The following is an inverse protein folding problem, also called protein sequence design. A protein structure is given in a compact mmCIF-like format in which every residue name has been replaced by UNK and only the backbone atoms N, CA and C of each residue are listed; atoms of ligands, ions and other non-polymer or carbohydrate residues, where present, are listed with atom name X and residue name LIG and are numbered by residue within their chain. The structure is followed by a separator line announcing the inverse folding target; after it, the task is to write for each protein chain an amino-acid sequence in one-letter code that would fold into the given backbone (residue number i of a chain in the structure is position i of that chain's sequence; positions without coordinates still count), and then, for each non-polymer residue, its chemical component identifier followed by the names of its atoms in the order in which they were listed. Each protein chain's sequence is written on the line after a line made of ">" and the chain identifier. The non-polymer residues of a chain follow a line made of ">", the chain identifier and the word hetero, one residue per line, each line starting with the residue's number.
data_IF_395553639894
#
_entry.id   IF_395553639894
#
_cell.length_a   1.000
_cell.length_b   1.000
_cell.length_c   1.000
_cell.angle_alpha   90.00
_cell.angle_beta   90.00
_cell.angle_gamma   90.00
#
_symmetry.space_group_name_H-M   'P 1'
#
loop_
_entity.id
_entity.type
_entity.pdbx_description
1 polymer ?
#
# COMPACT_ATOMS: atom_id res chain seq x y z
N UNK A 1 10.55 -22.50 26.84
CA UNK A 1 10.68 -21.53 28.30
C UNK A 1 9.65 -20.21 26.88
N UNK A 2 10.14 -19.78 26.33
CA UNK A 2 10.31 -18.35 25.15
C UNK A 2 8.90 -19.12 24.33
N UNK A 3 8.70 -20.15 23.87
CA UNK A 3 7.68 -20.74 22.56
C UNK A 3 6.80 -20.73 23.32
N UNK A 4 6.44 -20.80 24.55
CA UNK A 4 5.28 -21.10 25.07
C UNK A 4 4.90 -19.07 24.91
N UNK A 5 5.26 -18.00 25.14
CA UNK A 5 5.38 -16.95 25.50
C UNK A 5 5.18 -16.43 23.51
N UNK A 6 4.91 -17.13 22.49
CA UNK A 6 4.80 -16.89 21.28
C UNK A 6 3.13 -16.82 21.31
N UNK A 7 2.57 -15.65 20.92
CA UNK A 7 0.89 -15.60 21.06
C UNK A 7 0.48 -16.59 19.40
N UNK A 8 -0.25 -17.25 19.82
CA UNK A 8 -0.54 -18.19 18.40
C UNK A 8 -2.21 -17.01 18.48
N UNK A 9 -1.50 -16.32 17.45
CA UNK A 9 -2.48 -15.57 16.48
C UNK A 9 -2.53 -16.19 15.21
N UNK A 10 -4.03 -16.98 15.46
CA UNK A 10 -4.17 -17.50 13.92
C UNK A 10 -4.22 -16.99 12.93
N UNK A 11 -3.16 -15.95 12.11
CA UNK A 11 -2.63 -15.37 11.36
C UNK A 11 -2.24 -16.03 10.73
N UNK A 12 -1.67 -17.11 10.62
CA UNK A 12 -0.78 -18.00 9.98
C UNK A 12 -1.39 -18.63 8.80
N UNK A 13 -3.37 -19.25 8.93
CA UNK A 13 -3.47 -19.92 8.72
C UNK A 13 -3.97 -20.05 6.56
N UNK A 14 -3.78 -18.33 6.40
CA UNK A 14 -3.39 -18.18 4.89
C UNK A 14 -2.07 -18.22 4.41
N UNK A 15 -1.16 -18.01 5.35
CA UNK A 15 0.21 -17.85 4.74
C UNK A 15 0.57 -19.86 3.92
N UNK A 16 0.20 -20.49 4.20
CA UNK A 16 0.13 -21.56 3.75
C UNK A 16 -0.11 -21.52 2.18
N UNK A 17 -1.06 -20.95 2.54
CA UNK A 17 -1.93 -20.96 0.22
C UNK A 17 -0.77 -19.81 -0.35
N UNK A 18 -0.17 -18.67 0.09
CA UNK A 18 0.98 -18.04 -0.41
C UNK A 18 1.79 -18.88 -0.73
N UNK A 19 2.51 -19.49 0.75
CA UNK A 19 3.46 -20.33 0.31
C UNK A 19 3.40 -21.62 -0.76
N UNK A 20 2.37 -22.15 -0.73
CA UNK A 20 2.21 -23.08 -1.62
C UNK A 20 2.13 -22.39 -3.55
N UNK A 21 1.26 -21.11 -3.26
CA UNK A 21 1.49 -20.84 -4.56
C UNK A 21 3.11 -20.25 -5.12
N UNK A 22 3.72 -19.68 -3.93
CA UNK A 22 5.46 -19.66 -4.34
C UNK A 22 6.10 -21.05 -4.41
N UNK A 23 5.74 -21.79 -3.81
CA UNK A 23 6.42 -23.75 -3.83
C UNK A 23 5.87 -23.86 -4.88
N UNK A 24 4.66 -23.92 -5.93
CA UNK A 24 3.65 -24.37 -7.39
C UNK A 24 4.51 -23.26 -8.19
N UNK A 25 5.30 -21.92 -8.05
CA UNK A 25 5.75 -21.45 -8.88
C UNK A 25 7.49 -21.76 -9.14
N UNK A 26 8.18 -22.36 -8.24
CA UNK A 26 9.26 -23.58 -8.19
C UNK A 26 9.21 -24.34 -9.57
N UNK A 27 8.50 -24.61 -10.32
CA UNK A 27 8.23 -25.66 -11.36
C UNK A 27 9.64 -25.40 -12.28
N UNK A 28 10.19 -26.39 -13.27
CA UNK A 28 10.92 -25.46 -14.05
C UNK A 28 9.96 -25.13 -15.29
N UNK A 29 9.92 -24.10 -15.17
CA UNK A 29 9.54 -23.33 -16.54
C UNK A 29 7.93 -22.99 -16.16
N UNK A 30 7.55 -21.92 -14.94
CA UNK A 30 6.27 -21.71 -14.47
C UNK A 30 6.39 -20.48 -15.89
N UNK A 31 4.79 -19.66 -16.29
CA UNK A 31 4.74 -18.21 -16.74
C UNK A 31 3.81 -18.08 -15.49
N UNK A 32 4.53 -17.20 -14.55
CA UNK A 32 3.89 -16.80 -12.99
C UNK A 32 3.62 -15.74 -13.39
N UNK A 33 2.12 -15.41 -12.91
CA UNK A 33 1.37 -13.74 -12.79
C UNK A 33 1.20 -13.58 -11.29
N UNK A 34 1.63 -14.91 -10.79
CA UNK A 34 1.21 -14.58 -9.25
C UNK A 34 1.52 -13.41 -8.43
N UNK A 35 2.86 -13.22 -8.43
CA UNK A 35 4.11 -12.18 -8.22
C UNK A 35 3.77 -10.78 -8.49
N UNK A 36 3.60 -10.86 -9.71
CA UNK A 36 3.68 -9.46 -10.16
C UNK A 36 5.31 -8.52 -10.33
N UNK A 37 6.13 -9.32 -10.21
CA UNK A 37 7.92 -9.43 -10.54
C UNK A 37 7.99 -9.16 -11.91
N UNK A 38 8.20 -7.84 -11.71
CA UNK A 38 9.47 -7.26 -13.45
C UNK A 38 9.84 -8.29 -13.46
N UNK A 39 10.55 -8.37 -14.78
CA UNK A 39 11.43 -9.41 -15.62
C UNK A 39 12.88 -8.70 -14.89
N UNK A 40 13.30 -9.47 -14.07
CA UNK A 40 15.34 -9.50 -13.67
C UNK A 40 16.09 -8.87 -15.09
N UNK A 41 15.97 -9.50 -16.27
CA UNK A 41 16.48 -8.80 -17.09
C UNK A 41 16.82 -7.01 -17.54
N UNK A 42 15.89 -6.42 -16.92
CA UNK A 42 15.15 -5.25 -17.33
C UNK A 42 15.64 -4.60 -16.26
N UNK A 43 16.43 -4.72 -15.04
CA UNK A 43 17.02 -4.10 -13.90
C UNK A 43 18.06 -3.12 -14.35
N UNK A 44 17.86 -2.37 -14.09
CA UNK A 44 18.84 -0.83 -14.11
C UNK A 44 20.29 -1.17 -13.57
N UNK A 45 20.78 -2.32 -13.71
CA UNK A 45 22.12 -2.36 -12.11
C UNK A 45 23.23 -1.62 -13.05
N UNK A 46 23.52 -1.28 -14.06
CA UNK A 46 24.64 -0.16 -14.04
C UNK A 46 24.39 1.41 -13.54
N UNK A 47 23.56 1.80 -14.09
CA UNK A 47 22.63 2.59 -13.60
C UNK A 47 22.86 2.67 -12.25
N UNK A 48 22.35 2.15 -11.47
CA UNK A 48 22.29 2.28 -10.19
C UNK A 48 23.79 1.62 -9.39
N UNK A 49 24.55 1.28 -10.09
CA UNK A 49 26.16 1.51 -9.61
C UNK A 49 26.62 2.82 -9.88
N UNK A 50 26.23 3.40 -10.72
CA UNK A 50 26.89 4.79 -11.33
C UNK A 50 25.91 5.70 -10.39
N UNK A 51 24.89 5.76 -10.22
CA UNK A 51 24.43 7.00 -8.99
C UNK A 51 24.42 6.59 -7.70
N UNK A 52 24.78 5.00 -7.45
CA UNK A 52 25.28 4.97 -5.80
C UNK A 52 27.28 5.29 -5.88
N UNK A 53 27.92 5.55 -6.59
CA UNK A 53 29.18 5.83 -6.87
C UNK A 53 29.08 7.36 -6.77
N UNK A 54 28.03 7.94 -7.19
CA UNK A 54 27.92 9.70 -7.24
C UNK A 54 27.73 9.87 -6.15
N UNK A 55 26.55 9.12 -5.21
CA UNK A 55 26.31 9.70 -3.67
C UNK A 55 27.11 9.42 -2.75
N UNK A 56 27.91 8.34 -3.22
CA UNK A 56 28.99 8.21 -2.24
C UNK A 56 30.69 8.98 -2.21
N UNK A 57 30.67 9.47 -3.44
CA UNK A 57 31.50 10.56 -3.71
C UNK A 57 31.08 12.13 -3.12
N UNK A 58 30.30 12.78 -3.79
CA UNK A 58 29.32 13.56 -3.29
C UNK A 58 29.19 13.59 -1.36
N UNK A 59 28.69 13.08 -0.53
CA UNK A 59 27.81 12.66 0.78
C UNK A 59 28.60 12.35 1.41
N UNK A 60 30.17 11.74 1.24
CA UNK A 60 30.68 10.62 1.46
C UNK A 60 30.41 10.02 2.98
N UNK A 61 30.65 10.36 4.10
CA UNK A 61 30.49 10.06 5.74
C UNK A 61 28.75 10.03 5.73
N UNK A 62 28.18 11.40 5.54
CA UNK A 62 27.30 11.68 5.49
C UNK A 62 26.32 11.11 4.95
N UNK A 63 26.59 9.89 3.70
CA UNK A 63 25.53 9.12 3.16
C UNK A 63 25.72 7.94 4.14
N UNK A 64 26.04 8.00 5.36
CA UNK A 64 26.55 6.14 6.29
C UNK A 64 26.00 6.67 7.67
N UNK A 65 25.85 8.30 7.74
CA UNK A 65 24.96 8.46 9.67
C UNK A 65 23.59 8.57 9.42
N UNK A 66 23.01 8.75 10.51
CA UNK A 66 22.07 8.72 10.65
C UNK A 66 21.41 10.18 10.07
N UNK A 67 19.83 9.75 9.32
CA UNK A 67 19.33 10.55 8.72
C UNK A 67 18.44 11.24 9.48
N UNK A 68 18.00 11.88 8.64
CA UNK A 68 16.56 12.65 9.23
C UNK A 68 15.21 11.90 9.56
N UNK A 69 14.24 11.87 10.81
CA UNK A 69 13.44 10.81 10.92
C UNK A 69 12.20 10.90 9.47
N UNK A 70 12.00 12.02 8.88
CA UNK A 70 11.38 11.63 7.85
C UNK A 70 11.86 10.99 6.39
N UNK A 71 12.82 10.98 6.48
CA UNK A 71 13.96 10.92 5.48
C UNK A 71 14.50 11.76 5.04
N UNK A 72 15.09 11.39 3.29
CA UNK A 72 16.90 12.30 3.39
C UNK A 72 15.65 13.35 2.57
N UNK A 73 16.28 14.88 2.74
CA UNK A 73 15.39 16.02 2.31
C UNK A 73 15.26 15.99 0.88
N UNK A 74 16.31 15.44 0.36
CA UNK A 74 16.37 15.72 -1.44
C UNK A 74 15.49 14.63 -1.87
N UNK A 75 15.12 13.54 -1.63
CA UNK A 75 14.61 12.32 -2.15
C UNK A 75 13.03 12.86 -1.85
N UNK A 76 12.22 13.95 -0.76
CA UNK A 76 11.10 13.90 0.06
C UNK A 76 10.75 15.37 -1.14
N UNK A 77 11.93 16.01 -1.64
CA UNK A 77 11.91 17.42 -2.65
C UNK A 77 11.63 16.99 -4.00
N UNK A 78 12.49 15.81 -3.90
CA UNK A 78 12.03 15.21 -5.59
C UNK A 78 10.44 14.18 -5.65
N UNK A 79 10.18 13.68 -4.85
CA UNK A 79 8.88 13.10 -4.66
C UNK A 79 8.06 14.31 -4.75
N UNK A 80 8.04 15.39 -4.12
CA UNK A 80 7.03 16.53 -4.59
C UNK A 80 7.14 17.00 -5.47
N UNK A 81 8.10 17.23 -6.51
CA UNK A 81 8.35 17.61 -7.71
C UNK A 81 7.40 16.79 -8.88
N UNK A 82 8.09 15.47 -8.42
CA UNK A 82 6.81 14.51 -9.43
C UNK A 82 5.66 14.52 -9.50
N UNK A 83 4.94 14.50 -7.84
CA UNK A 83 3.37 15.00 -7.55
C UNK A 83 3.30 15.98 -8.12
N UNK A 84 3.70 17.51 -7.58
CA UNK A 84 3.60 18.60 -9.01
C UNK A 84 3.11 18.06 -9.97
N UNK A 85 3.76 17.81 -10.70
CA UNK A 85 3.95 17.27 -12.04
C UNK A 85 3.02 16.17 -12.88
N UNK A 86 2.11 15.80 -11.81
CA UNK A 86 1.17 14.79 -12.18
C UNK A 86 -0.39 15.77 -11.57
N UNK A 87 0.00 17.00 -11.02
CA UNK A 87 -1.17 18.00 -10.50
C UNK A 87 -1.46 17.81 -8.88
N UNK A 88 -1.07 17.11 -7.95
CA UNK A 88 -0.95 16.74 -6.61
C UNK A 88 -0.07 18.11 -5.98
N UNK A 89 -0.30 19.04 -5.55
CA UNK A 89 0.51 19.74 -4.75
C UNK A 89 0.99 19.73 -3.43
N UNK A 90 1.96 18.64 -2.95
CA UNK A 90 2.87 18.13 -1.66
C UNK A 90 3.50 18.85 -1.30
N UNK A 91 3.84 19.02 -0.45
CA UNK A 91 5.33 19.87 0.09
C UNK A 91 6.10 18.42 0.97
N UNK A 92 7.74 18.87 0.72
CA UNK A 92 8.00 18.16 1.61
C UNK A 92 8.03 17.33 2.73
N UNK A 93 7.43 18.44 3.56
CA UNK A 93 7.22 18.11 4.78
C UNK A 93 6.00 17.04 5.43
N UNK A 94 5.31 16.77 4.13
CA UNK A 94 3.72 16.04 3.79
C UNK A 94 4.73 14.61 3.76
N UNK A 95 5.99 14.58 3.42
CA UNK A 95 6.15 13.29 2.55
C UNK A 95 7.40 12.74 3.48
N UNK A 96 6.83 11.15 4.24
CA UNK A 96 7.45 10.23 4.90
C UNK A 96 8.20 9.11 4.22
N UNK A 97 9.17 9.47 3.99
CA UNK A 97 10.41 7.83 3.73
C UNK A 97 9.92 6.89 4.25
N UNK A 98 9.58 5.41 4.30
CA UNK A 98 9.15 4.15 4.79
C UNK A 98 10.13 3.71 4.48
N UNK A 99 10.29 1.65 4.34
CA UNK A 99 10.93 1.08 4.02
C UNK A 99 10.10 0.21 2.65
N UNK A 100 8.79 0.49 2.91
CA UNK A 100 8.11 0.22 2.03
C UNK A 100 6.29 0.15 2.05
N UNK A 101 5.66 0.09 1.44
CA UNK A 101 4.36 0.41 1.45
C UNK A 101 3.37 -0.61 2.68
N UNK A 102 3.90 -1.55 3.08
CA UNK A 102 3.26 -2.31 4.26
C UNK A 102 4.17 -1.24 5.63
N UNK A 103 4.96 -0.69 5.57
CA UNK A 103 5.35 0.47 6.83
C UNK A 103 4.39 1.40 6.91
N UNK A 104 4.18 1.89 5.26
CA UNK A 104 3.13 3.34 5.43
C UNK A 104 2.14 3.02 6.26
N UNK A 105 1.46 1.53 5.89
CA UNK A 105 0.55 1.24 5.92
C UNK A 105 -0.05 0.87 6.82
N UNK A 106 1.26 0.27 7.68
CA UNK A 106 0.91 0.42 9.45
C UNK A 106 1.03 1.94 10.19
N UNK A 107 2.39 2.48 9.58
CA UNK A 107 2.31 3.67 10.38
C UNK A 107 0.75 4.61 10.26
N UNK A 108 0.18 4.93 9.00
CA UNK A 108 -0.51 5.61 8.71
C UNK A 108 -2.15 4.78 10.00
N UNK A 109 -2.39 3.72 10.10
CA UNK A 109 -3.20 2.90 10.91
C UNK A 109 -3.02 3.01 12.32
N UNK A 110 -1.37 3.07 12.50
CA UNK A 110 -1.34 3.36 13.85
C UNK A 110 -1.93 4.53 14.27
N UNK A 111 -1.52 5.57 13.38
CA UNK A 111 -2.25 7.08 13.71
C UNK A 111 -3.48 7.29 13.56
N UNK A 112 -4.46 6.57 12.77
CA UNK A 112 -6.14 7.05 12.44
C UNK A 112 -6.60 5.98 13.18
N UNK A 113 -6.29 4.91 13.70
CA UNK A 113 -7.16 3.60 14.76
C UNK A 113 -6.84 3.58 15.38
N UNK A 114 -7.75 2.88 16.03
CA UNK A 114 -7.68 2.23 17.33
C UNK A 114 -8.51 0.54 16.72
N UNK A 115 -7.34 -0.55 18.07
CA UNK A 115 -8.20 -1.68 18.33
C UNK A 115 -9.74 -1.54 18.13
N UNK A 116 -10.24 -2.58 17.27
CA UNK A 116 -11.75 -2.61 17.30
C UNK A 116 -12.23 -1.62 16.24
N UNK A 117 -11.67 -0.84 15.79
CA UNK A 117 -11.94 0.24 14.79
C UNK A 117 -12.48 -0.41 13.51
N UNK A 118 -13.75 -0.06 12.19
CA UNK A 118 -13.99 -0.67 10.98
C UNK A 118 -12.98 0.10 9.98
N UNK A 119 -12.53 -0.75 9.02
CA UNK A 119 -11.97 -0.63 7.78
C UNK A 119 -12.62 -0.99 6.65
N UNK A 120 -13.12 0.03 5.98
CA UNK A 120 -13.61 -0.11 4.86
C UNK A 120 -12.57 -0.59 3.50
N UNK A 121 -12.69 -1.65 2.72
CA UNK A 121 -11.55 -2.44 1.91
C UNK A 121 -12.36 -2.61 0.67
N UNK A 122 -12.17 -2.90 -0.67
CA UNK A 122 -12.10 -3.70 -1.65
C UNK A 122 -12.25 -4.70 -2.09
N UNK A 123 -13.38 -5.57 -1.96
CA UNK A 123 -13.41 -7.01 -2.00
C UNK A 123 -13.58 -7.96 -3.48
N UNK A 124 -12.60 -8.52 -3.81
CA UNK A 124 -11.46 -8.54 -3.18
C UNK A 124 -9.96 -7.29 -3.05
N UNK A 125 -9.54 -7.69 -1.82
CA UNK A 125 -8.34 -6.86 -2.00
C UNK A 125 -6.86 -7.10 -1.89
N UNK A 126 -5.87 -6.48 -1.38
CA UNK A 126 -4.46 -6.78 -0.70
C UNK A 126 -5.05 -7.34 0.23
N UNK A 127 -4.37 -8.96 0.27
CA UNK A 127 -3.81 -10.14 1.20
C UNK A 127 -3.16 -9.44 2.24
N UNK A 128 -2.02 -9.05 2.44
CA UNK A 128 -1.50 -8.59 3.12
C UNK A 128 -1.44 -7.16 3.60
N UNK A 129 -2.33 -6.05 3.56
CA UNK A 129 -3.22 -5.45 3.91
C UNK A 129 -4.44 -5.92 5.27
N UNK A 130 -4.89 -6.73 4.41
CA UNK A 130 -5.86 -7.64 5.57
C UNK A 130 -5.17 -7.97 6.61
N UNK A 131 -4.51 -8.81 6.52
CA UNK A 131 -3.39 -9.48 7.72
C UNK A 131 -3.01 -8.51 8.89
N UNK A 132 -2.45 -7.72 7.40
CA UNK A 132 -2.06 -6.19 8.52
C UNK A 132 -3.18 -5.49 9.52
N UNK A 133 -4.57 -5.57 8.88
CA UNK A 133 -5.18 -4.93 9.24
C UNK A 133 -6.06 -5.98 10.76
N UNK A 134 -6.00 -6.95 10.10
CA UNK A 134 -6.46 -8.14 11.48
C UNK A 134 -5.34 -8.19 12.24
N UNK A 135 -4.20 -7.99 11.85
CA UNK A 135 -2.85 -8.21 13.27
C UNK A 135 -2.93 -7.18 14.03
N UNK A 136 -3.63 -6.13 13.65
CA UNK A 136 -3.54 -4.66 14.59
C UNK A 136 -5.04 -4.63 14.84
N UNK A 137 -6.00 -5.40 15.04
CA UNK A 137 -6.99 -5.93 15.36
C UNK A 137 -8.46 -5.13 14.92
N UNK A 138 -7.71 -4.10 13.98
CA UNK A 138 -9.21 -4.09 13.48
C UNK A 138 -10.02 -4.71 12.27
N UNK A 139 -11.21 -4.51 12.53
CA UNK A 139 -12.42 -5.29 11.41
C UNK A 139 -12.48 -4.31 9.90
N UNK A 140 -12.20 -5.51 9.13
CA UNK A 140 -12.31 -4.95 7.57
C UNK A 140 -13.91 -5.47 7.23
N UNK A 141 -14.68 -4.57 6.67
CA UNK A 141 -15.74 -4.56 5.70
C UNK A 141 -15.68 -5.02 4.13
N UNK A 142 -16.32 -5.44 3.63
CA UNK A 142 -15.68 -5.36 2.14
C UNK A 142 -17.04 -4.83 1.62
N UNK A 143 -16.50 -3.85 0.42
CA UNK A 143 -17.39 -3.05 -1.03
C UNK A 143 -17.04 -3.92 -2.25
N UNK A 144 -17.70 -4.33 -2.64
CA UNK A 144 -18.18 -5.23 -3.93
C UNK A 144 -17.46 -4.18 -5.30
N UNK A 145 -16.69 -5.28 -5.91
CA UNK A 145 -15.80 -4.50 -7.03
C UNK A 145 -16.89 -4.94 -8.35
N UNK A 146 -16.46 -3.78 -9.51
CA UNK A 146 -16.94 -4.51 -11.12
C UNK A 146 -15.56 -4.05 -11.80
N UNK A 147 -15.89 -4.48 -13.17
CA UNK A 147 -14.97 -3.86 -13.94
C UNK A 147 -14.97 -2.79 -13.94
N UNK A 148 -15.30 -1.52 -13.11
CA UNK A 148 -14.77 -0.46 -13.44
C UNK A 148 -14.25 -0.18 -11.63
N UNK A 149 -13.61 -0.71 -11.36
CA UNK A 149 -13.53 -0.63 -9.82
C UNK A 149 -14.38 -1.11 -8.65
N UNK A 150 -14.13 -0.55 -7.58
CA UNK A 150 -15.00 -0.23 -6.36
C UNK A 150 -16.37 0.13 -6.92
N UNK A 151 -17.38 -0.71 -6.32
CA UNK A 151 -18.60 -0.23 -6.63
C UNK A 151 -19.32 1.04 -5.51
N UNK A 152 -18.80 2.76 -5.72
CA UNK A 152 -19.09 3.25 -5.14
C UNK A 152 -20.55 3.87 -4.52
N UNK A 153 -21.23 3.38 -5.75
CA UNK A 153 -23.01 3.27 -5.13
C UNK A 153 -23.16 2.36 -3.69
N UNK A 154 -22.71 1.72 -3.48
CA UNK A 154 -22.76 0.59 -2.22
C UNK A 154 -22.07 1.19 -1.14
N UNK A 155 -21.75 2.36 -1.31
CA UNK A 155 -20.18 3.51 -0.55
C UNK A 155 -21.23 3.46 1.22
N UNK A 156 -22.09 4.34 0.17
CA UNK A 156 -22.79 5.45 1.31
C UNK A 156 -23.80 4.60 2.21
N UNK A 157 -24.64 3.55 1.57
CA UNK A 157 -24.90 2.69 2.71
C UNK A 157 -24.09 1.91 3.55
N UNK A 158 -22.62 0.90 3.81
CA UNK A 158 -21.55 0.97 4.22
C UNK A 158 -21.35 1.65 4.97
N UNK A 159 -21.22 3.12 4.88
CA UNK A 159 -20.81 4.11 5.39
C UNK A 159 -21.73 4.57 6.89
N UNK A 160 -22.90 4.57 6.38
CA UNK A 160 -24.04 4.79 7.52
C UNK A 160 -24.42 3.17 8.34
N UNK A 161 -24.28 2.51 7.71
CA UNK A 161 -24.17 0.79 8.79
C UNK A 161 -23.06 0.84 10.01
N UNK A 162 -21.81 1.07 9.58
CA UNK A 162 -20.52 0.02 10.27
C UNK A 162 -19.95 1.69 10.34
N UNK A 163 -20.66 2.56 10.30
CA UNK A 163 -19.39 3.90 11.09
C UNK A 163 -17.88 3.48 10.69
N UNK A 164 -17.34 3.53 9.58
CA UNK A 164 -16.01 3.30 9.77
C UNK A 164 -15.16 3.86 9.88
N UNK A 165 -13.96 3.87 9.72
CA UNK A 165 -12.85 4.98 10.43
C UNK A 165 -11.93 5.48 9.06
N UNK A 166 -11.76 4.42 8.23
CA UNK A 166 -10.85 4.16 6.84
C UNK A 166 -11.60 3.60 6.03
N UNK A 167 -11.25 4.83 4.78
CA UNK A 167 -11.43 4.00 3.74
C UNK A 167 -9.78 3.46 3.34
N UNK A 168 -9.69 2.35 2.65
CA UNK A 168 -8.43 1.61 2.15
C UNK A 168 -8.65 0.94 0.27
N UNK A 169 -8.08 2.09 -0.30
CA UNK A 169 -8.08 1.44 -2.00
C UNK A 169 -7.36 1.54 -2.69
N UNK A 170 -7.05 0.47 -3.85
CA UNK A 170 -5.94 0.12 -5.00
C UNK A 170 -6.82 0.69 -6.06
N UNK A 171 -6.35 2.01 -6.43
CA UNK A 171 -7.18 2.75 -7.47
C UNK A 171 -6.73 2.55 -8.89
N UNK A 172 -5.62 1.81 -8.65
CA UNK A 172 -5.12 1.98 -10.02
C UNK A 172 -4.29 0.13 -10.06
N UNK A 173 -4.46 0.37 -11.24
CA UNK A 173 -4.48 -1.62 -11.82
C UNK A 173 -4.09 -2.32 -10.45
N UNK A 174 -5.65 -2.47 -9.70
CA UNK A 174 -5.96 -2.73 -8.41
C UNK A 174 -5.33 -4.45 -8.07
N UNK A 175 -5.21 -4.61 -7.14
CA UNK A 175 -4.84 -5.97 -6.74
C UNK A 175 -5.32 -7.07 -5.58
N UNK A 176 -6.18 -7.88 -6.04
CA UNK A 176 -5.66 -8.85 -7.27
C UNK A 176 -6.26 -8.48 -8.87
N UNK A 177 -7.28 -7.97 -8.46
CA UNK A 177 -8.29 -7.84 -9.93
C UNK A 177 -7.61 -7.30 -11.21
N UNK A 178 -6.61 -6.47 -10.96
CA UNK A 178 -6.25 -5.56 -12.22
C UNK A 178 -6.85 -4.22 -12.75
N UNK A 179 -8.23 -4.18 -12.31
CA UNK A 179 -9.16 -3.41 -12.50
C UNK A 179 -8.36 -1.76 -12.21
N UNK A 180 -9.09 -0.54 -13.08
CA UNK A 180 -9.05 0.80 -12.24
C UNK A 180 -10.04 1.13 -12.00
N UNK A 181 -10.07 1.96 -10.85
CA UNK A 181 -11.37 2.98 -10.50
C UNK A 181 -11.81 3.76 -11.37
N UNK A 182 -12.78 3.88 -11.76
CA UNK A 182 -13.10 4.66 -13.04
C UNK A 182 -13.17 6.13 -12.13
N UNK A 183 -12.93 7.35 -13.21
CA UNK A 183 -12.68 9.09 -12.92
C UNK A 183 -13.96 9.46 -12.40
N UNK A 184 -15.29 8.65 -12.70
CA UNK A 184 -16.71 8.95 -11.91
C UNK A 184 -16.71 8.46 -10.50
N UNK A 185 -16.64 7.23 -10.46
CA UNK A 185 -16.21 6.78 -9.07
C UNK A 185 -15.27 7.14 -8.41
N UNK A 186 -14.43 7.57 -8.53
CA UNK A 186 -13.58 8.89 -7.88
C UNK A 186 -13.92 9.84 -7.44
N UNK A 187 -14.56 10.67 -8.15
CA UNK A 187 -15.04 11.91 -7.70
C UNK A 187 -15.72 12.13 -6.65
N UNK A 188 -16.87 10.67 -6.91
CA UNK A 188 -18.04 10.29 -5.50
C UNK A 188 -17.57 9.64 -4.47
N UNK A 189 -16.57 8.66 -4.54
CA UNK A 189 -15.43 8.58 -3.60
C UNK A 189 -15.44 9.17 -2.59
N UNK A 190 -14.41 10.51 -3.58
CA UNK A 190 -14.13 12.23 -2.34
C UNK A 190 -14.99 12.56 -1.63
N UNK A 191 -16.26 12.55 -2.92
CA UNK A 191 -17.21 13.50 -1.91
C UNK A 191 -18.14 12.58 -0.99
N UNK A 192 -18.17 11.40 -0.89
CA UNK A 192 -18.94 10.53 0.35
C UNK A 192 -18.07 10.72 1.76
N UNK A 193 -16.55 10.49 1.03
CA UNK A 193 -15.68 9.90 2.17
C UNK A 193 -15.14 12.19 2.73
N UNK A 194 -15.33 12.72 2.43
CA UNK A 194 -15.59 14.38 2.52
C UNK A 194 -16.81 14.77 3.29
N UNK A 195 -18.12 13.77 3.41
CA UNK A 195 -19.44 14.26 3.67
C UNK A 195 -19.41 13.27 5.05
N UNK A 196 -18.86 12.74 4.93
CA UNK A 196 -18.77 11.12 5.84
C UNK A 196 -17.59 11.55 7.17
N UNK A 197 -16.69 12.75 6.72
CA UNK A 197 -15.53 13.12 7.35
C UNK A 197 -14.50 11.73 7.19
N UNK A 198 -14.39 10.94 6.78
CA UNK A 198 -13.79 9.86 6.55
C UNK A 198 -12.43 9.77 5.73
N UNK A 199 -10.83 9.14 6.85
CA UNK A 199 -10.00 9.60 5.83
C UNK A 199 -9.99 8.32 4.53
N UNK A 200 -9.08 8.20 3.43
CA UNK A 200 -8.87 7.50 2.63
C UNK A 200 -7.42 7.39 2.61
N UNK A 201 -7.29 6.40 2.56
CA UNK A 201 -5.66 5.32 2.56
C UNK A 201 -5.97 4.34 0.97
N UNK A 202 -4.86 5.37 0.08
CA UNK A 202 -5.23 4.99 -1.53
C UNK A 202 -3.44 4.32 -1.50
N UNK A 203 -3.41 3.00 -2.03
CA UNK A 203 -2.17 2.18 -2.34
C UNK A 203 -1.90 2.02 -3.31
N UNK A 204 -1.18 3.14 -3.85
CA UNK A 204 -0.91 3.54 -5.43
C UNK A 204 0.45 2.82 -5.94
N UNK A 205 1.09 1.61 -5.87
CA UNK A 205 2.18 1.31 -5.82
C UNK A 205 2.44 0.97 -7.45
N UNK A 206 1.68 1.53 -8.31
CA UNK A 206 1.79 1.68 -9.86
C UNK A 206 1.50 2.49 -10.57
N UNK A 207 0.67 3.56 -9.94
CA UNK A 207 0.12 4.92 -10.81
C UNK A 207 1.04 4.86 -11.93
N UNK A 208 2.13 5.08 -11.96
CA UNK A 208 3.13 5.65 -12.83
C UNK A 208 3.33 5.01 -14.24
N UNK A 209 2.87 3.64 -14.40
CA UNK A 209 2.84 2.76 -15.42
C UNK A 209 2.23 2.84 -16.49
#
# INVERSE_FOLDING_TARGET
>A
LWQTSVQDRNILSKADVVDEMLHAAGHPNPISFASGVSDARQFPVDEFRKVLQTVMRRDQISALEYGERNGYAPLREGIAHILASQGLQAHPENILITAGSQQAIFLASQVLLKPGDIVLVEEPTYSVALDLFRALGFHTVGIPMDSQGMQVENLEKLLQQHHPRLIYTIPNFHNPTGTCLSSARRRELIVLAERYNIPILEDDFVGDL
#
